data_IF_640696795243
#
_entry.id   IF_640696795243
#
_cell.length_a   1.000
_cell.length_b   1.000
_cell.length_c   1.000
_cell.angle_alpha   90.00
_cell.angle_beta   90.00
_cell.angle_gamma   90.00
#
_symmetry.space_group_name_H-M   'P 1'
#
loop_
_entity.id
_entity.type
_entity.pdbx_description
1 polymer ?
#
# COMPACT_ATOMS: atom_id res chain seq x y z
N UNK A 1 -14.46 9.67 -28.07
CA UNK A 1 -14.67 8.04 -27.23
C UNK A 1 -14.06 8.48 -26.11
N UNK A 2 -15.18 7.11 -25.35
CA UNK A 2 -14.79 7.65 -23.55
C UNK A 2 -13.43 6.56 -23.65
N UNK A 3 -12.36 6.71 -22.86
CA UNK A 3 -11.24 5.84 -22.30
C UNK A 3 -11.65 4.52 -21.91
N UNK A 4 -11.06 3.69 -21.95
CA UNK A 4 -11.27 2.57 -21.42
C UNK A 4 -10.37 2.19 -20.10
N UNK A 5 -10.71 1.89 -18.73
CA UNK A 5 -10.26 1.73 -17.25
C UNK A 5 -10.16 0.46 -17.12
N UNK A 6 -9.36 -0.45 -17.04
CA UNK A 6 -8.91 -1.25 -16.40
C UNK A 6 -9.08 -1.38 -14.86
N UNK A 7 -10.26 -1.67 -14.02
CA UNK A 7 -9.71 -1.37 -12.59
C UNK A 7 -9.30 -2.97 -12.27
N UNK A 8 -8.60 -3.36 -11.72
CA UNK A 8 -7.93 -4.73 -10.84
C UNK A 8 -8.20 -4.40 -9.95
N UNK A 9 -9.09 -5.93 -8.83
CA UNK A 9 -9.39 -5.91 -7.69
C UNK A 9 -9.27 -6.85 -6.75
N UNK A 10 -9.55 -7.77 -5.83
CA UNK A 10 -9.42 -8.68 -4.91
C UNK A 10 -7.87 -9.20 -5.04
N UNK A 11 -7.17 -10.32 -5.59
CA UNK A 11 -6.10 -10.87 -5.21
C UNK A 11 -5.88 -11.80 -4.05
N UNK A 12 -4.56 -12.37 -4.53
CA UNK A 12 -4.12 -13.77 -3.86
C UNK A 12 -3.63 -13.11 -2.52
N UNK A 13 -4.06 -12.32 -1.25
CA UNK A 13 -3.62 -11.79 -0.33
C UNK A 13 -4.23 -12.02 0.59
N UNK A 14 -3.82 -11.50 1.97
CA UNK A 14 -4.81 -10.92 3.14
C UNK A 14 -5.54 -9.83 2.92
N UNK A 15 -5.15 -8.79 2.06
CA UNK A 15 -6.55 -7.81 1.74
C UNK A 15 -6.94 -7.95 0.82
N UNK A 16 -7.57 -8.98 0.67
CA UNK A 16 -8.71 -9.17 -0.62
C UNK A 16 -9.69 -8.44 -0.01
N UNK A 17 -10.39 -8.60 0.83
CA UNK A 17 -11.69 -7.80 1.27
C UNK A 17 -11.44 -6.31 1.05
N UNK A 18 -10.42 -5.52 1.46
CA UNK A 18 -10.10 -4.33 1.78
C UNK A 18 -10.18 -4.01 -0.11
N UNK A 19 -9.34 -4.52 -0.80
CA UNK A 19 -9.21 -4.36 -2.70
C UNK A 19 -10.81 -4.29 -3.10
N UNK A 20 -11.83 -5.01 -2.90
CA UNK A 20 -12.58 -5.38 -3.25
C UNK A 20 -13.48 -3.97 -3.10
N UNK A 21 -13.74 -3.98 -1.39
CA UNK A 21 -14.22 -2.78 -1.07
C UNK A 21 -13.56 -1.25 -1.67
N UNK A 22 -12.22 -1.26 -2.05
CA UNK A 22 -11.56 -0.15 -2.34
C UNK A 22 -12.36 0.42 -3.81
N UNK A 23 -11.94 -1.22 -4.69
CA UNK A 23 -12.08 -0.91 -5.96
C UNK A 23 -13.61 -0.70 -6.16
N UNK A 24 -14.70 -1.11 -5.69
CA UNK A 24 -16.32 -0.84 -5.63
C UNK A 24 -16.33 0.59 -5.86
N UNK A 25 -15.73 1.85 -4.42
CA UNK A 25 -15.75 3.15 -4.74
C UNK A 25 -15.06 3.67 -5.63
N UNK A 26 -13.82 2.77 -6.14
CA UNK A 26 -13.76 3.91 -7.62
C UNK A 26 -14.46 3.35 -8.66
N UNK A 27 -14.84 2.28 -8.72
CA UNK A 27 -16.18 2.19 -9.99
C UNK A 27 -17.20 3.04 -9.58
N UNK A 28 -17.69 3.63 -8.55
CA UNK A 28 -18.77 4.16 -8.58
C UNK A 28 -18.54 5.85 -8.46
N UNK A 29 -17.41 6.26 -8.42
CA UNK A 29 -17.06 7.37 -8.07
C UNK A 29 -16.21 7.81 -9.32
N UNK A 30 -15.66 6.87 -10.17
CA UNK A 30 -14.94 7.20 -11.73
C UNK A 30 -15.97 8.52 -12.46
N UNK A 31 -15.27 9.49 -13.30
CA UNK A 31 -16.25 10.08 -14.36
C UNK A 31 -16.79 9.24 -15.50
N UNK A 32 -18.18 8.53 -15.33
CA UNK A 32 -18.46 7.79 -16.88
C UNK A 32 -18.76 8.60 -17.74
N UNK A 33 -18.77 10.04 -17.54
CA UNK A 33 -18.75 10.97 -18.78
C UNK A 33 -17.38 10.59 -20.06
N UNK A 34 -16.57 10.46 -18.77
CA UNK A 34 -15.12 10.32 -19.66
C UNK A 34 -14.64 8.64 -20.04
N UNK A 35 -15.27 7.98 -18.77
CA UNK A 35 -14.18 6.97 -19.11
C UNK A 35 -15.61 5.50 -18.90
N UNK A 36 -14.54 4.85 -19.78
CA UNK A 36 -15.63 3.55 -19.75
C UNK A 36 -14.88 2.35 -18.66
N UNK A 37 -15.46 1.79 -17.98
CA UNK A 37 -15.07 0.95 -16.70
C UNK A 37 -14.96 -0.46 -17.07
N UNK A 38 -13.73 -1.38 -16.90
CA UNK A 38 -13.82 -2.86 -17.02
C UNK A 38 -13.16 -3.28 -16.02
N UNK A 39 -13.99 -3.88 -15.45
CA UNK A 39 -13.50 -4.80 -13.90
C UNK A 39 -13.16 -6.26 -14.02
N UNK A 40 -11.77 -6.48 -13.91
CA UNK A 40 -11.32 -7.78 -13.69
C UNK A 40 -11.19 -8.01 -12.59
N UNK A 41 -11.27 -8.97 -11.85
CA UNK A 41 -11.39 -9.34 -10.40
C UNK A 41 -9.97 -10.69 -10.45
N UNK A 42 -9.46 -10.69 -9.33
CA UNK A 42 -8.64 -12.15 -9.30
C UNK A 42 -9.44 -12.45 -7.53
N UNK A 43 -9.58 -13.80 -7.62
CA UNK A 43 -10.03 -14.32 -6.50
C UNK A 43 -8.84 -14.72 -5.63
N UNK A 44 -9.54 -14.96 -4.16
CA UNK A 44 -8.08 -15.54 -3.38
C UNK A 44 -7.74 -16.73 -4.06
N UNK A 45 -7.59 -17.54 -4.48
CA UNK A 45 -7.18 -18.89 -5.06
C UNK A 45 -6.32 -18.10 -6.27
N UNK A 46 -6.58 -16.90 -6.58
CA UNK A 46 -5.85 -16.25 -7.56
C UNK A 46 -6.38 -16.98 -9.42
N UNK A 47 -7.59 -16.95 -9.50
CA UNK A 47 -8.29 -16.94 -10.61
C UNK A 47 -8.70 -15.80 -11.24
N UNK A 48 -8.89 -15.66 -12.38
CA UNK A 48 -8.97 -14.30 -12.90
C UNK A 48 -10.22 -14.48 -13.69
N UNK A 49 -11.12 -13.10 -13.51
CA UNK A 49 -12.26 -13.39 -14.46
C UNK A 49 -12.52 -11.63 -14.59
N UNK A 50 -13.04 -11.13 -15.88
CA UNK A 50 -13.64 -10.62 -16.27
C UNK A 50 -15.29 -10.28 -15.51
N UNK A 51 -15.69 -9.51 -14.54
CA UNK A 51 -16.55 -9.21 -14.03
C UNK A 51 -17.67 -8.09 -14.53
N UNK A 52 -18.86 -8.63 -15.13
CA UNK A 52 -19.77 -7.34 -15.30
C UNK A 52 -21.01 -7.36 -14.43
N UNK A 53 -20.67 -7.85 -13.32
CA UNK A 53 -21.64 -7.53 -12.45
C UNK A 53 -21.87 -6.30 -11.57
N UNK A 54 -22.72 -5.55 -10.82
CA UNK A 54 -22.74 -4.68 -9.54
C UNK A 54 -21.85 -4.45 -9.01
N UNK A 55 -21.25 -3.47 -8.16
CA UNK A 55 -20.20 -2.92 -7.32
C UNK A 55 -20.29 -3.36 -5.86
N UNK A 56 -22.08 -3.83 -5.78
CA UNK A 56 -22.78 -4.04 -4.12
C UNK A 56 -22.11 -5.65 -3.79
N UNK A 57 -21.65 -6.23 -5.05
CA UNK A 57 -21.32 -7.78 -4.79
C UNK A 57 -20.11 -8.14 -4.64
N UNK A 58 -19.31 -6.87 -5.09
CA UNK A 58 -17.87 -6.05 -4.48
C UNK A 58 -17.97 -6.19 -3.34
N UNK A 59 -18.57 -5.53 -2.54
CA UNK A 59 -18.46 -4.96 -1.58
C UNK A 59 -18.39 -6.05 -0.04
N UNK A 60 -19.58 -6.59 -0.26
CA UNK A 60 -20.33 -8.12 0.07
C UNK A 60 -18.92 -9.31 -0.28
N UNK A 61 -18.31 -9.26 -1.13
CA UNK A 61 -17.74 -10.65 -1.59
C UNK A 61 -18.13 -11.62 -2.07
N UNK A 62 -19.24 -11.32 -2.81
CA UNK A 62 -20.15 -12.40 -3.46
C UNK A 62 -20.21 -12.29 -4.57
N UNK A 63 -19.68 -11.59 -5.24
CA UNK A 63 -19.05 -11.28 -7.01
C UNK A 63 -18.80 -12.56 -7.43
N UNK A 64 -17.81 -13.37 -6.63
CA UNK A 64 -17.01 -14.97 -6.89
C UNK A 64 -18.03 -16.02 -7.34
N UNK A 65 -19.32 -15.58 -6.19
CA UNK A 65 -20.47 -16.53 -6.44
C UNK A 65 -21.27 -16.58 -7.67
N UNK A 66 -21.43 -15.37 -8.64
CA UNK A 66 -22.27 -15.03 -9.97
C UNK A 66 -21.75 -15.10 -10.98
N UNK A 67 -21.70 -16.56 -11.40
CA UNK A 67 -20.94 -17.56 -11.94
C UNK A 67 -21.27 -16.96 -13.44
N UNK A 68 -22.93 -16.27 -13.72
CA UNK A 68 -23.38 -15.25 -14.89
C UNK A 68 -22.49 -14.11 -15.37
N UNK A 69 -22.04 -13.78 -14.21
CA UNK A 69 -21.16 -12.92 -14.68
C UNK A 69 -19.95 -12.93 -14.71
N UNK A 70 -18.78 -14.02 -14.40
CA UNK A 70 -17.82 -14.33 -14.55
C UNK A 70 -17.52 -14.87 -15.74
N UNK A 71 -16.53 -13.97 -16.64
CA UNK A 71 -16.13 -14.54 -17.64
C UNK A 71 -14.73 -14.99 -17.51
N UNK A 72 -13.81 -16.20 -17.48
CA UNK A 72 -12.17 -16.42 -17.69
C UNK A 72 -11.35 -15.26 -18.22
N UNK A 73 -10.49 -14.55 -18.32
CA UNK A 73 -9.59 -13.74 -18.48
C UNK A 73 -8.48 -13.65 -17.70
N UNK A 74 -7.62 -13.17 -18.73
CA UNK A 74 -6.42 -12.43 -18.39
C UNK A 74 -5.85 -10.98 -19.08
N UNK A 75 -4.80 -10.25 -18.37
CA UNK A 75 -4.25 -8.68 -18.85
C UNK A 75 -3.13 -9.84 -19.49
N UNK A 76 -3.27 -9.56 -21.62
CA UNK A 76 -2.08 -9.92 -21.88
C UNK A 76 -0.95 -9.78 -21.67
N UNK A 77 0.43 -10.02 -21.82
CA UNK A 77 1.93 -9.74 -21.62
C UNK A 77 2.18 -8.90 -22.98
N UNK A 78 1.44 -9.37 -24.22
CA UNK A 78 1.78 -9.05 -25.22
C UNK A 78 1.27 -7.86 -25.45
N UNK A 79 2.26 -6.51 -25.68
CA UNK A 79 2.58 -5.29 -26.43
C UNK A 79 1.24 -4.90 -27.26
N UNK A 80 0.89 -6.06 -28.19
CA UNK A 80 0.53 -6.03 -29.34
C UNK A 80 -1.28 -6.35 -29.29
N UNK A 81 -1.58 -6.71 -27.67
CA UNK A 81 -2.79 -6.90 -27.60
C UNK A 81 -3.75 -5.52 -26.64
N UNK A 82 -2.93 -4.96 -25.58
CA UNK A 82 -3.04 -3.89 -25.17
C UNK A 82 -4.02 -3.66 -24.52
N UNK A 83 -4.42 -4.74 -23.33
CA UNK A 83 -5.65 -5.37 -23.30
C UNK A 83 -5.61 -6.06 -22.22
N UNK A 84 -7.68 -7.25 -22.31
CA UNK A 84 -7.60 -8.17 -21.32
C UNK A 84 -8.18 -9.30 -22.53
N UNK A 85 -6.90 -10.65 -22.38
CA UNK A 85 -7.31 -11.60 -23.31
C UNK A 85 -8.84 -12.38 -22.26
N UNK A 86 -9.76 -12.97 -23.40
CA UNK A 86 -10.74 -13.97 -23.25
C UNK A 86 -10.34 -15.22 -23.90
N UNK A 87 -10.87 -16.25 -22.96
CA UNK A 87 -10.68 -17.82 -23.30
C UNK A 87 -10.58 -18.07 -24.87
N UNK A 88 -11.35 -17.34 -26.11
CA UNK A 88 -11.80 -17.48 -27.00
C UNK A 88 -11.14 -16.83 -27.68
N UNK A 89 -10.15 -16.24 -27.22
CA UNK A 89 -9.27 -15.38 -28.28
C UNK A 89 -9.43 -13.98 -28.11
N UNK A 90 -10.71 -13.35 -27.93
CA UNK A 90 -11.18 -12.19 -28.17
C UNK A 90 -10.06 -11.02 -26.99
N UNK A 91 -9.72 -10.09 -27.38
CA UNK A 91 -9.23 -9.25 -26.53
C UNK A 91 -10.14 -7.96 -26.80
N UNK A 92 -9.70 -7.26 -25.13
CA UNK A 92 -10.47 -6.18 -24.66
C UNK A 92 -9.54 -4.72 -24.80
N UNK A 93 -9.31 -4.42 -25.74
CA UNK A 93 -8.78 -2.95 -25.77
C UNK A 93 -8.66 -2.58 -24.33
N UNK A 94 -7.37 -2.14 -23.60
CA UNK A 94 -8.22 -0.61 -22.49
C UNK A 94 -6.70 0.25 -22.54
N UNK A 95 -6.66 1.05 -22.12
CA UNK A 95 -6.11 2.81 -22.65
C UNK A 95 -5.50 2.93 -21.36
N UNK A 96 -5.89 2.39 -19.84
CA UNK A 96 -5.11 2.81 -18.58
C UNK A 96 -5.50 1.39 -17.97
N UNK A 97 -5.07 1.11 -16.96
CA UNK A 97 -4.84 0.14 -15.71
C UNK A 97 -5.00 0.85 -14.58
N UNK A 98 -5.91 0.73 -13.49
CA UNK A 98 -5.97 1.25 -12.49
C UNK A 98 -5.80 -0.26 -11.34
N UNK A 99 -4.88 -0.42 -11.10
CA UNK A 99 -4.59 -1.78 -10.01
C UNK A 99 -5.11 -0.87 -8.09
N UNK A 100 -6.34 -1.73 -7.87
CA UNK A 100 -6.69 -1.49 -6.72
C UNK A 100 -6.33 -3.04 -6.25
N UNK A 101 -4.87 -3.27 -5.77
CA UNK A 101 -4.71 -4.48 -5.32
C UNK A 101 -4.06 -4.20 -4.13
N UNK A 102 -4.12 -4.89 -2.54
CA UNK A 102 -3.15 -4.83 -1.71
C UNK A 102 -2.47 -5.57 -1.26
N UNK A 103 -1.18 -4.94 -0.60
CA UNK A 103 -0.42 -6.31 -0.68
C UNK A 103 -0.07 -7.08 -1.24
N UNK A 104 0.96 -8.45 -1.18
CA UNK A 104 1.20 -9.58 -1.81
C UNK A 104 0.99 -9.37 -3.37
N UNK A 105 1.76 -9.28 -4.21
CA UNK A 105 1.41 -9.24 -5.86
C UNK A 105 0.85 -7.79 -6.05
N UNK A 106 0.31 -7.34 -5.17
CA UNK A 106 -0.16 -6.04 -5.97
C UNK A 106 0.74 -5.03 -5.62
N UNK A 107 1.55 -5.14 -4.90
CA UNK A 107 2.01 -3.64 -4.13
C UNK A 107 3.63 -4.26 -3.89
N UNK A 108 4.29 -5.17 -4.54
CA UNK A 108 5.24 -5.99 -4.78
C UNK A 108 6.04 -5.92 -5.88
N UNK A 109 5.60 -5.20 -6.75
CA UNK A 109 5.98 -5.26 -7.96
C UNK A 109 5.73 -6.17 -8.99
N UNK A 110 5.24 -7.07 -8.26
CA UNK A 110 4.71 -8.56 -9.75
C UNK A 110 3.52 -8.27 -10.69
N UNK A 111 2.46 -7.27 -9.82
CA UNK A 111 1.80 -6.95 -10.63
C UNK A 111 1.80 -5.71 -12.27
N UNK A 112 2.90 -4.87 -10.88
CA UNK A 112 3.44 -3.86 -12.29
C UNK A 112 4.56 -4.23 -13.00
N UNK A 113 5.60 -5.37 -12.84
CA UNK A 113 6.03 -6.12 -14.08
C UNK A 113 4.85 -6.51 -15.16
N UNK A 114 4.10 -7.45 -14.57
CA UNK A 114 3.22 -7.36 -16.05
C UNK A 114 2.62 -6.54 -16.55
N UNK A 115 1.92 -5.68 -15.72
CA UNK A 115 1.61 -4.45 -16.33
C UNK A 115 2.45 -3.43 -17.62
N UNK A 116 3.76 -3.52 -16.77
CA UNK A 116 4.82 -3.35 -17.83
C UNK A 116 5.10 -3.89 -19.11
N UNK A 117 4.97 -4.75 -19.38
CA UNK A 117 5.22 -5.84 -20.24
C UNK A 117 4.10 -5.94 -21.20
N UNK A 118 2.69 -5.45 -20.82
CA UNK A 118 1.81 -5.47 -21.78
C UNK A 118 1.71 -4.03 -22.17
N UNK A 119 2.36 -3.15 -22.10
CA UNK A 119 2.71 -1.77 -22.35
C UNK A 119 1.38 -0.96 -22.26
N UNK A 120 0.24 -1.22 -21.29
CA UNK A 120 -0.41 -0.54 -20.80
C UNK A 120 0.41 0.74 -19.68
N UNK A 121 -0.63 1.84 -20.13
CA UNK A 121 -0.68 2.89 -18.76
C UNK A 121 -0.88 2.23 -17.73
N UNK A 122 -0.34 2.44 -16.34
CA UNK A 122 -1.05 2.22 -14.75
C UNK A 122 -1.28 3.26 -13.96
N UNK A 123 -2.09 3.07 -13.46
CA UNK A 123 -1.96 4.05 -12.05
C UNK A 123 -0.61 3.43 -10.80
N UNK A 124 0.01 4.17 -10.48
CA UNK A 124 1.12 4.18 -8.95
C UNK A 124 2.38 4.01 -9.68
N UNK A 125 2.82 3.58 -8.76
CA UNK A 125 4.31 2.92 -8.87
C UNK A 125 5.05 2.33 -9.75
N UNK A 126 5.76 2.12 -10.52
CA UNK A 126 6.66 1.17 -11.34
C UNK A 126 7.41 -0.05 -10.51
N UNK A 127 7.27 -1.00 -11.39
CA UNK A 127 8.18 -2.59 -10.62
C UNK A 127 9.44 -2.72 -9.85
N UNK A 128 10.27 -1.49 -9.65
CA UNK A 128 11.31 -0.90 -8.61
C UNK A 128 10.36 -1.09 -7.98
N UNK A 129 9.99 0.99 -7.60
CA UNK A 129 9.48 1.20 -6.45
C UNK A 129 8.32 0.50 -5.90
N UNK A 130 7.41 -0.16 -6.23
CA UNK A 130 6.75 -1.01 -5.43
C UNK A 130 7.81 -2.51 -4.72
N UNK A 131 8.64 -3.04 -5.73
CA UNK A 131 9.20 -3.80 -4.87
C UNK A 131 9.78 -2.98 -3.84
N UNK A 132 10.58 -2.37 -3.80
CA UNK A 132 11.45 -1.50 -2.68
C UNK A 132 10.54 -1.14 -1.67
N UNK A 133 10.06 -0.05 -1.91
CA UNK A 133 8.59 0.22 -1.27
C UNK A 133 8.13 -0.67 0.03
N UNK A 134 7.93 -2.15 -0.90
CA UNK A 134 7.06 -3.28 -0.42
C UNK A 134 8.26 -3.82 1.16
N UNK A 135 9.81 -3.73 0.54
CA UNK A 135 10.62 -4.17 1.43
C UNK A 135 11.50 -3.18 2.37
N UNK A 136 10.35 -3.12 3.47
CA UNK A 136 10.95 -2.48 5.33
C UNK A 136 12.10 -1.91 5.24
N UNK A 137 13.37 -3.12 4.72
CA UNK A 137 14.38 -3.26 5.34
C UNK A 137 15.29 -2.25 4.49
N UNK A 138 14.78 -2.47 3.21
CA UNK A 138 15.41 -1.96 2.18
C UNK A 138 14.95 -0.35 1.51
N UNK A 139 13.95 -0.04 2.21
CA UNK A 139 13.32 1.23 2.51
C UNK A 139 14.15 2.38 3.09
N UNK A 140 14.17 1.58 4.48
CA UNK A 140 14.93 2.16 5.70
C UNK A 140 16.33 2.33 5.13
N UNK A 141 17.28 1.58 4.83
CA UNK A 141 18.36 1.68 4.31
C UNK A 141 18.44 2.90 3.27
N UNK A 142 17.65 2.79 2.01
CA UNK A 142 17.43 4.15 1.32
C UNK A 142 17.65 5.44 2.36
N UNK A 143 16.05 5.37 2.80
CA UNK A 143 15.60 6.41 4.08
C UNK A 143 17.00 7.04 4.91
N UNK A 144 17.49 5.85 5.39
CA UNK A 144 18.68 6.74 6.22
C UNK A 144 20.11 7.12 5.30
N UNK A 145 20.27 6.31 3.86
CA UNK A 145 21.27 7.20 3.00
C UNK A 145 20.86 8.69 2.83
N UNK A 146 19.48 8.86 2.72
CA UNK A 146 19.53 10.57 2.14
C UNK A 146 18.95 11.10 3.68
N UNK A 147 19.43 10.47 4.45
CA UNK A 147 19.27 11.90 6.01
C UNK A 147 18.10 12.08 6.55
N UNK A 148 16.69 10.59 6.57
CA UNK A 148 15.94 10.57 6.77
C UNK A 148 15.38 9.54 8.05
N UNK A 149 15.49 10.24 9.00
CA UNK A 149 15.26 9.46 10.19
C UNK A 149 14.33 8.33 10.68
N UNK A 150 14.79 6.96 10.81
CA UNK A 150 14.16 5.98 10.80
C UNK A 150 14.39 5.60 12.47
N UNK A 151 13.77 4.45 12.70
CA UNK A 151 13.77 3.63 14.09
C UNK A 151 14.85 2.98 14.10
N UNK A 152 15.76 2.91 15.50
CA UNK A 152 16.97 1.64 15.17
C UNK A 152 16.26 0.29 14.90
N UNK A 153 17.16 -0.26 13.86
CA UNK A 153 16.50 -1.65 14.04
C UNK A 153 17.64 -2.33 13.20
N UNK A 154 17.48 -3.91 13.24
CA UNK A 154 18.52 -5.15 13.05
C UNK A 154 17.21 -6.20 11.89
N UNK A 155 18.11 -6.38 11.00
CA UNK A 155 17.39 -7.34 9.89
C UNK A 155 17.93 -8.66 10.12
N UNK A 156 17.41 -10.04 9.73
CA UNK A 156 17.97 -11.13 9.70
C UNK A 156 17.41 -12.11 8.38
N UNK A 157 17.85 -12.75 8.37
CA UNK A 157 17.40 -14.11 6.76
C UNK A 157 17.19 -15.26 7.38
N UNK A 158 15.63 -15.96 7.05
CA UNK A 158 15.72 -17.31 7.26
C UNK A 158 16.87 -18.42 6.74
N UNK A 159 17.55 -18.21 5.92
CA UNK A 159 18.58 -19.10 5.65
C UNK A 159 19.73 -18.34 6.60
N UNK A 160 20.55 -19.77 7.07
CA UNK A 160 21.62 -19.39 7.93
C UNK A 160 21.42 -19.08 9.40
N UNK A 161 20.45 -18.64 9.61
CA UNK A 161 19.49 -18.09 10.41
C UNK A 161 19.97 -18.48 12.45
N UNK A 162 20.60 -17.88 13.27
CA UNK A 162 21.13 -18.63 15.12
C UNK A 162 20.27 -17.72 15.23
N UNK A 163 19.42 -18.49 16.65
CA UNK A 163 18.60 -17.34 17.12
C UNK A 163 18.91 -16.76 18.01
N UNK A 164 19.82 -17.64 18.68
CA UNK A 164 20.46 -16.85 20.22
C UNK A 164 21.76 -15.63 19.61
N UNK A 165 22.57 -15.99 18.39
CA UNK A 165 23.35 -14.78 17.68
C UNK A 165 22.63 -13.42 17.72
N UNK A 166 21.42 -13.71 16.91
CA UNK A 166 20.29 -12.70 16.86
C UNK A 166 19.86 -11.73 17.37
N UNK A 167 19.06 -12.54 19.27
CA UNK A 167 19.13 -11.92 19.88
C UNK A 167 19.60 -11.15 20.59
N UNK A 168 21.42 -12.00 21.11
CA UNK A 168 22.55 -11.54 21.47
C UNK A 168 22.75 -9.85 20.58
N UNK A 169 22.96 -9.75 19.10
CA UNK A 169 22.52 -8.88 18.30
C UNK A 169 21.52 -7.06 18.81
N UNK A 170 20.37 -8.10 18.56
CA UNK A 170 19.35 -7.11 19.10
C UNK A 170 19.17 -6.29 20.21
N UNK A 171 19.68 -7.43 21.33
CA UNK A 171 19.84 -6.54 22.77
C UNK A 171 21.16 -5.62 22.59
N UNK A 172 21.92 -5.83 22.02
CA UNK A 172 23.04 -4.93 21.82
C UNK A 172 22.66 -3.75 21.21
N UNK A 173 21.93 -3.26 20.03
CA UNK A 173 21.19 -2.31 19.14
C UNK A 173 20.06 -1.43 19.83
N UNK A 174 19.11 -2.16 19.85
CA UNK A 174 18.04 -2.19 20.23
C UNK A 174 17.41 -2.00 21.98
N UNK A 175 16.51 -1.55 22.25
CA UNK A 175 15.53 -1.38 23.75
C UNK A 175 14.37 -1.87 23.19
N UNK A 176 14.23 -3.13 24.23
CA UNK A 176 12.42 -3.38 25.13
C UNK A 176 11.66 -2.22 24.79
N UNK A 177 10.26 -1.99 24.84
CA UNK A 177 10.06 -3.16 23.81
C UNK A 177 10.18 -3.27 22.70
N UNK A 178 10.73 -4.21 21.52
CA UNK A 178 11.00 -4.37 20.01
C UNK A 178 9.26 -4.89 19.36
N UNK A 179 9.37 -4.78 18.34
CA UNK A 179 8.62 -5.40 16.96
C UNK A 179 9.50 -6.17 15.92
N UNK A 180 8.89 -7.52 16.09
CA UNK A 180 9.63 -8.06 15.46
C UNK A 180 8.19 -8.16 13.88
N UNK A 181 8.61 -7.95 12.88
CA UNK A 181 8.06 -8.03 11.54
C UNK A 181 8.45 -8.55 9.98
N UNK A 182 8.15 -9.25 9.77
CA UNK A 182 8.09 -9.43 8.08
C UNK A 182 8.58 -8.25 7.27
N UNK A 183 9.36 -8.53 6.38
CA UNK A 183 10.18 -7.60 5.52
C UNK A 183 8.95 -6.74 4.65
N UNK A 184 8.19 -8.25 4.35
CA UNK A 184 7.65 -7.42 3.02
C UNK A 184 6.01 -8.24 3.09
N UNK A 185 5.36 -7.68 4.16
CA UNK A 185 4.39 -7.76 4.56
C UNK A 185 3.38 -6.62 4.93
N UNK A 186 2.15 -6.60 4.81
CA UNK A 186 1.13 -5.27 5.30
C UNK A 186 0.35 -5.60 5.99
N UNK A 187 -0.83 -4.66 6.65
CA UNK A 187 -1.62 -5.18 7.30
C UNK A 187 -1.31 -5.48 8.59
N UNK A 188 -0.14 -5.24 9.39
CA UNK A 188 0.31 -5.57 10.31
C UNK A 188 0.23 -7.11 10.81
N UNK A 189 0.37 -8.25 9.42
CA UNK A 189 0.55 -9.50 9.32
C UNK A 189 1.63 -10.25 9.81
N UNK A 190 1.85 -10.99 10.84
CA UNK A 190 3.36 -11.51 11.68
C UNK A 190 4.20 -10.26 12.28
N UNK A 191 3.50 -9.60 12.52
CA UNK A 191 4.00 -8.87 13.44
C UNK A 191 3.74 -8.91 14.77
N UNK A 192 5.37 -9.02 15.52
CA UNK A 192 4.64 -9.37 17.37
C UNK A 192 5.41 -8.08 18.03
N UNK A 193 5.14 -7.83 19.30
CA UNK A 193 5.49 -7.23 20.44
C UNK A 193 5.96 -7.87 21.48
N UNK A 194 7.86 -7.30 21.47
CA UNK A 194 8.39 -8.61 22.64
C UNK A 194 8.94 -7.57 23.44
N UNK A 195 8.43 -8.07 24.61
CA UNK A 195 8.51 -7.24 25.61
C UNK A 195 10.37 -7.89 26.50
N UNK A 196 10.52 -9.30 26.53
CA UNK A 196 11.44 -9.35 26.96
C UNK A 196 12.23 -10.67 25.83
N UNK A 197 13.58 -11.23 26.19
CA UNK A 197 14.56 -12.30 25.43
C UNK A 197 13.43 -13.25 24.50
N UNK A 198 12.17 -13.94 25.63
CA UNK A 198 11.83 -15.09 25.29
C UNK A 198 10.50 -15.05 24.11
N UNK A 199 9.60 -13.72 24.48
CA UNK A 199 8.63 -12.82 23.55
C UNK A 199 10.02 -12.44 22.05
N UNK A 200 10.96 -11.87 21.54
CA UNK A 200 11.61 -11.81 20.95
C UNK A 200 11.97 -13.16 19.98
N UNK A 201 12.45 -14.28 20.74
CA UNK A 201 12.85 -15.68 19.94
C UNK A 201 11.13 -15.86 19.58
N UNK A 202 10.27 -16.05 19.91
CA UNK A 202 8.67 -16.46 19.88
C UNK A 202 8.36 -15.52 17.89
N UNK A 203 8.69 -13.91 18.37
CA UNK A 203 8.84 -13.34 17.19
C UNK A 203 8.96 -13.49 16.20
N UNK A 204 10.97 -13.56 16.13
CA UNK A 204 11.34 -14.45 15.09
C UNK A 204 10.71 -15.81 14.24
N UNK A 205 9.48 -17.06 14.93
CA UNK A 205 8.64 -17.94 14.32
C UNK A 205 7.81 -17.01 13.87
N UNK A 206 7.24 -16.41 14.31
CA UNK A 206 5.81 -15.94 13.79
C UNK A 206 6.03 -15.24 12.85
N UNK A 207 7.47 -14.14 12.55
CA UNK A 207 7.85 -13.51 11.24
C UNK A 207 8.31 -14.09 10.64
N UNK A 208 9.40 -15.36 10.46
CA UNK A 208 9.29 -16.34 9.31
C UNK A 208 8.68 -17.09 9.08
N UNK A 209 7.61 -17.17 9.78
CA UNK A 209 6.23 -18.47 8.76
C UNK A 209 5.62 -17.25 7.94
N UNK A 210 6.23 -15.91 7.35
CA UNK A 210 5.81 -15.24 6.47
C UNK A 210 6.04 -14.12 5.66
N UNK A 211 7.75 -14.56 5.96
CA UNK A 211 8.57 -13.83 5.14
C UNK A 211 10.02 -14.66 5.25
N UNK A 212 10.92 -14.51 4.47
CA UNK A 212 11.94 -15.20 4.31
C UNK A 212 13.02 -14.55 5.13
N UNK A 213 12.75 -12.48 5.31
CA UNK A 213 13.03 -11.59 5.57
C UNK A 213 12.60 -10.86 7.12
N UNK A 214 13.17 -10.64 8.19
CA UNK A 214 12.67 -10.28 9.39
C UNK A 214 13.59 -8.90 9.73
N UNK A 215 13.10 -8.04 10.01
CA UNK A 215 13.24 -6.52 10.48
C UNK A 215 12.46 -6.93 12.00
N UNK A 216 13.28 -6.38 13.12
CA UNK A 216 13.36 -5.86 14.42
C UNK A 216 13.83 -4.49 14.80
N UNK A 217 12.71 -4.03 15.42
CA UNK A 217 12.42 -2.09 15.77
C UNK A 217 12.81 -2.23 16.99
N UNK A 218 13.52 -1.32 17.40
CA UNK A 218 12.83 -0.44 19.07
C UNK A 218 11.06 -0.07 19.04
N UNK A 219 10.65 -0.19 19.91
CA UNK A 219 9.20 0.33 20.12
C UNK A 219 9.32 1.44 20.54
N UNK A 220 8.50 2.99 19.59
CA UNK A 220 8.37 3.81 20.51
C UNK A 220 7.34 4.12 21.50
N UNK A 221 7.53 4.62 22.80
CA UNK A 221 6.76 5.00 23.37
C UNK A 221 5.71 6.16 23.33
N UNK A 222 4.65 5.60 23.41
CA UNK A 222 3.74 6.61 22.77
C UNK A 222 3.60 7.46 21.52
N UNK A 223 3.95 6.44 20.68
CA UNK A 223 3.99 7.55 19.43
C UNK A 223 2.99 7.43 18.88
N UNK A 224 2.81 8.45 17.94
CA UNK A 224 2.03 9.21 17.45
C UNK A 224 2.12 8.92 16.36
N UNK A 225 0.91 8.38 15.43
CA UNK A 225 1.01 7.51 13.89
C UNK A 225 0.60 9.27 12.99
N UNK A 226 1.64 9.59 11.92
CA UNK A 226 1.29 10.50 11.03
C UNK A 226 1.48 10.41 9.76
N UNK A 227 0.55 10.34 8.61
CA UNK A 227 0.40 9.85 7.62
C UNK A 227 0.60 11.49 6.94
N UNK A 228 1.39 10.94 5.45
CA UNK A 228 1.13 11.85 4.34
C UNK A 228 0.66 11.72 2.89
N UNK A 229 0.11 11.78 2.36
CA UNK A 229 -0.86 11.10 0.74
C UNK A 229 0.40 12.15 0.06
N UNK A 230 0.87 11.31 -0.61
CA UNK A 230 1.41 11.88 -1.88
C UNK A 230 0.72 11.70 -3.27
N UNK A 231 0.36 12.63 -4.52
CA UNK A 231 0.04 12.59 -5.89
C UNK A 231 0.81 13.21 -6.88
N UNK A 232 1.50 12.54 -8.14
CA UNK A 232 2.00 13.07 -9.03
C UNK A 232 2.73 12.27 -9.30
N UNK A 233 3.28 12.45 -10.44
CA UNK A 233 4.80 12.38 -10.83
C UNK A 233 6.40 12.87 -11.01
N UNK A 234 6.17 13.69 -11.62
CA UNK A 234 7.62 14.54 -11.61
C UNK A 234 7.25 15.54 -10.19
N UNK A 235 6.24 16.06 -10.49
CA UNK A 235 5.72 17.81 -9.62
C UNK A 235 4.59 17.04 -8.83
N UNK A 236 5.03 15.99 -7.94
CA UNK A 236 4.51 15.11 -7.22
C UNK A 236 4.76 16.39 -6.14
N UNK A 237 3.03 16.07 -5.61
CA UNK A 237 2.55 16.88 -4.45
C UNK A 237 2.66 16.79 -2.78
N UNK A 238 2.52 16.52 -1.60
CA UNK A 238 2.46 16.23 -0.27
C UNK A 238 1.16 17.03 0.16
N UNK A 239 0.20 15.85 0.57
CA UNK A 239 -0.95 16.50 1.17
C UNK A 239 -0.57 16.94 2.21
N UNK A 240 -1.80 17.88 3.43
CA UNK A 240 -1.68 18.04 5.27
C UNK A 240 -1.28 16.57 5.26
N UNK A 241 -0.82 16.56 6.62
CA UNK A 241 -0.72 15.80 7.80
C UNK A 241 -1.91 15.18 8.09
N UNK A 242 -2.06 13.64 7.74
CA UNK A 242 -2.93 13.15 9.20
C UNK A 242 -2.76 12.67 10.21
N UNK A 243 -3.41 12.40 11.18
CA UNK A 243 -2.72 11.64 12.51
C UNK A 243 -3.78 10.54 12.74
N UNK A 244 -3.32 9.68 13.48
CA UNK A 244 -4.14 8.26 13.53
C UNK A 244 -3.73 8.32 15.17
N UNK A 245 -4.93 8.35 15.96
CA UNK A 245 -4.94 8.06 17.06
C UNK A 245 -5.77 6.68 17.84
N UNK A 246 -4.64 5.82 17.84
CA UNK A 246 -4.79 4.56 18.28
C UNK A 246 -5.92 4.70 19.67
N UNK A 247 -7.10 3.70 19.70
CA UNK A 247 -7.70 3.87 20.66
C UNK A 247 -7.59 2.48 21.96
N UNK A 248 -6.14 1.89 21.70
CA UNK A 248 -5.33 0.89 22.29
C UNK A 248 -3.97 1.09 22.33
N UNK A 249 -3.37 0.13 22.72
CA UNK A 249 -1.68 0.52 22.52
C UNK A 249 -1.24 0.06 21.34
N UNK A 250 -1.70 -0.76 20.46
CA UNK A 250 -1.62 -1.15 19.39
C UNK A 250 -2.64 -1.04 18.30
N UNK A 251 -1.91 -0.52 17.07
CA UNK A 251 -2.96 -0.26 15.53
C UNK A 251 -2.58 -1.18 14.94
N UNK A 252 -3.48 -2.54 15.06
CA UNK A 252 -3.56 -3.76 14.44
C UNK A 252 -4.59 -3.77 13.22
N UNK A 253 -4.68 -4.94 12.71
CA UNK A 253 -5.73 -5.20 11.69
C UNK A 253 -7.23 -5.10 11.59
N UNK A 254 -7.70 -5.25 12.96
CA UNK A 254 -9.00 -5.46 13.60
C UNK A 254 -8.51 -3.85 13.79
N UNK A 255 -8.30 -2.98 14.36
CA UNK A 255 -8.26 -1.30 14.65
C UNK A 255 -8.70 -0.70 13.28
N UNK A 256 -7.56 -1.25 12.24
CA UNK A 256 -7.63 -0.51 11.27
C UNK A 256 -9.19 -1.02 10.39
N UNK A 257 -9.27 -2.02 10.55
CA UNK A 257 -10.20 -1.90 9.40
C UNK A 257 -11.85 -2.57 10.17
N UNK A 258 -12.15 -3.14 11.49
CA UNK A 258 -13.27 -3.66 11.77
C UNK A 258 -13.54 -2.80 13.33
N UNK A 259 -12.81 -1.86 14.22
CA UNK A 259 -13.35 -1.66 15.17
C UNK A 259 -13.30 0.25 15.27
N UNK A 260 -14.69 0.56 15.32
CA UNK A 260 -14.54 2.27 15.12
C UNK A 260 -13.62 2.86 16.77
N UNK A 261 -12.65 2.28 16.92
CA UNK A 261 -12.18 2.58 18.04
C UNK A 261 -11.12 4.33 18.14
N UNK A 262 -9.96 3.88 16.39
CA UNK A 262 -9.49 4.74 16.33
C UNK A 262 -9.79 6.35 16.03
N UNK A 263 -9.35 7.13 16.41
CA UNK A 263 -9.56 8.85 16.31
C UNK A 263 -8.72 9.24 15.15
N UNK A 264 -9.63 9.79 14.10
CA UNK A 264 -8.30 10.54 12.60
C UNK A 264 -8.50 11.95 13.04
N UNK A 265 -7.74 12.95 12.68
CA UNK A 265 -7.01 14.23 12.79
C UNK A 265 -7.03 14.52 11.66
N UNK A 266 -7.46 15.27 10.79
CA UNK A 266 -6.98 16.01 9.31
C UNK A 266 -7.33 17.30 8.99
N UNK A 267 -6.65 17.90 9.54
CA UNK A 267 -5.52 18.11 9.72
C UNK A 267 -4.87 17.06 10.88
N UNK A 268 -3.24 17.20 11.31
CA UNK A 268 -3.19 16.37 12.38
C UNK A 268 -2.89 17.01 13.47
N UNK A 269 -2.90 17.60 14.38
CA UNK A 269 -2.78 17.80 15.44
C UNK A 269 -1.29 18.67 16.30
N UNK A 270 -0.48 19.14 14.88
CA UNK A 270 0.64 19.26 15.20
C UNK A 270 1.07 20.69 14.76
N UNK A 271 2.55 21.54 14.88
CA UNK A 271 2.52 22.59 14.86
C UNK A 271 2.75 23.14 12.93
N UNK A 272 2.44 24.13 12.16
CA UNK A 272 2.75 24.23 10.88
C UNK A 272 4.49 23.45 10.68
N UNK A 273 4.82 24.27 11.30
CA UNK A 273 6.45 23.67 11.01
C UNK A 273 6.59 22.47 10.81
N UNK A 274 6.42 21.83 12.24
CA UNK A 274 6.83 20.08 11.76
C UNK A 274 5.98 20.11 10.92
N UNK A 275 4.61 20.47 10.84
CA UNK A 275 3.56 19.71 9.38
C UNK A 275 4.75 20.03 8.23
N UNK A 276 4.92 21.18 8.37
CA UNK A 276 5.97 21.25 6.73
C UNK A 276 7.64 20.89 6.82
N UNK A 277 7.99 20.17 7.82
CA UNK A 277 9.05 19.17 7.91
C UNK A 277 8.94 18.24 7.56
N UNK A 278 7.67 17.60 8.20
CA UNK A 278 7.22 15.78 7.83
C UNK A 278 6.97 15.81 6.10
N UNK A 279 5.93 16.97 5.62
CA UNK A 279 5.47 16.83 4.26
C UNK A 279 7.17 17.03 3.50
N UNK A 280 7.90 17.97 3.71
CA UNK A 280 8.96 17.71 2.80
C UNK A 280 9.84 15.90 2.78
N UNK A 281 9.99 15.81 4.64
CA UNK A 281 10.48 14.33 4.70
C UNK A 281 9.84 13.51 3.20
N UNK A 282 8.30 14.11 3.63
CA UNK A 282 7.72 12.81 2.49
C UNK A 282 7.61 12.65 1.04
N UNK A 283 8.06 14.05 0.66
CA UNK A 283 8.56 14.52 -0.81
C UNK A 283 9.63 13.84 -0.83
N UNK A 284 10.52 14.17 -0.08
CA UNK A 284 12.35 13.78 -0.10
C UNK A 284 11.79 12.22 -0.27
N UNK A 285 11.61 11.42 0.32
CA UNK A 285 11.39 10.25 0.68
C UNK A 285 10.47 9.36 -1.25
N UNK A 286 9.60 10.11 -1.00
CA UNK A 286 8.58 9.79 -2.45
C UNK A 286 9.55 9.95 -4.14
N UNK A 287 10.61 10.88 -4.01
CA UNK A 287 11.99 11.12 -5.05
C UNK A 287 12.91 10.06 -4.65
N UNK A 288 13.08 9.88 -3.27
CA UNK A 288 14.24 9.20 -3.18
C UNK A 288 13.94 7.12 -3.89
N UNK A 289 13.08 6.86 -3.83
CA UNK A 289 11.93 5.80 -3.97
C UNK A 289 11.76 5.65 -5.84
N UNK A 290 11.76 6.72 -6.95
CA UNK A 290 11.06 6.79 -7.66
C UNK A 290 9.49 6.51 -7.59
N UNK A 291 9.33 6.98 -6.73
CA UNK A 291 7.66 7.00 -6.49
C UNK A 291 7.12 7.45 -7.43
N UNK A 292 5.66 6.95 -7.89
CA UNK A 292 4.90 7.82 -9.18
C UNK A 292 3.04 7.56 -8.72
N UNK A 293 2.55 8.43 -9.54
CA UNK A 293 1.21 8.66 -9.10
C UNK A 293 0.44 8.93 -8.01
N UNK A 294 0.52 7.61 -6.74
CA UNK A 294 0.79 7.71 -5.59
C UNK A 294 1.23 7.07 -4.54
N UNK A 295 1.08 7.45 -3.38
CA UNK A 295 1.61 6.60 -2.47
C UNK A 295 1.06 7.15 -0.82
N UNK A 296 1.21 6.81 0.06
CA UNK A 296 0.82 6.83 1.67
C UNK A 296 2.23 6.84 1.95
N UNK A 297 2.89 8.17 3.11
CA UNK A 297 4.10 7.75 4.21
C UNK A 297 3.17 8.01 5.41
N UNK A 298 3.69 7.15 5.53
CA UNK A 298 3.46 6.82 7.50
C UNK A 298 5.19 7.41 8.28
N UNK A 299 4.14 7.58 9.41
CA UNK A 299 6.20 8.47 10.16
C UNK A 299 5.05 8.45 11.86
N UNK A 300 6.25 8.20 12.35
CA UNK A 300 5.98 8.10 14.18
C UNK A 300 6.33 9.66 14.26
N UNK A 301 5.87 9.90 15.47
CA UNK A 301 6.48 10.93 16.27
C UNK A 301 6.34 10.48 17.68
N UNK A 302 8.06 10.65 18.15
CA UNK A 302 7.71 10.32 19.88
C UNK A 302 7.13 11.79 20.89
N UNK A 303 7.14 11.69 21.86
CA UNK A 303 6.79 12.17 22.90
C UNK A 303 7.66 13.97 22.92
N UNK A 304 8.66 13.88 22.39
CA UNK A 304 9.11 15.16 21.81
C UNK A 304 9.30 15.62 20.67
N UNK A 305 8.22 14.85 19.81
CA UNK A 305 8.12 15.45 18.45
C UNK A 305 9.18 14.89 17.36
N UNK A 306 9.79 13.93 17.83
CA UNK A 306 10.88 13.49 16.93
C UNK A 306 10.09 13.03 15.61
N UNK A 307 10.51 12.77 14.76
CA UNK A 307 10.54 12.53 13.81
C UNK A 307 10.58 10.83 13.16
N UNK A 308 10.33 9.71 12.80
CA UNK A 308 10.67 9.01 12.29
C UNK A 308 9.82 8.12 11.42
N UNK A 309 10.58 7.95 9.84
CA UNK A 309 9.89 7.32 9.03
C UNK A 309 10.12 5.86 9.08
N UNK A 310 8.32 5.51 8.94
CA UNK A 310 7.95 3.76 9.59
C UNK A 310 7.86 3.28 7.82
N UNK A 311 7.15 3.62 7.17
CA UNK A 311 6.99 3.01 5.62
C UNK A 311 6.32 3.61 4.94
N UNK A 312 6.04 2.74 3.44
CA UNK A 312 5.47 3.74 2.52
C UNK A 312 4.74 2.56 1.84
N UNK A 313 3.26 3.07 1.58
CA UNK A 313 2.19 2.77 0.79
C UNK A 313 2.22 2.72 -0.60
N UNK A 314 2.33 2.25 -1.40
CA UNK A 314 2.26 2.28 -2.76
C UNK A 314 0.66 2.47 -3.58
N UNK A 315 0.13 0.95 -2.89
CA UNK A 315 -1.67 1.72 -3.57
C UNK A 315 -2.32 1.21 -2.10
N UNK A 316 -2.27 2.78 -1.47
CA UNK A 316 -3.00 2.99 -0.18
C UNK A 316 -4.49 3.17 -0.23
N UNK A 317 -5.05 2.17 0.59
CA UNK A 317 -6.31 2.16 0.77
C UNK A 317 -7.82 2.78 0.28
N UNK A 318 -8.59 2.76 -0.63
CA UNK A 318 -9.47 4.16 -1.60
C UNK A 318 -10.88 3.63 -0.52
N UNK A 319 -11.38 3.11 0.30
CA UNK A 319 -12.48 3.44 0.91
C UNK A 319 -12.73 4.36 1.42
N UNK A 320 -13.85 5.02 1.85
CA UNK A 320 -14.44 6.18 2.22
C UNK A 320 -13.86 6.79 3.31
N UNK A 321 -13.54 5.73 3.85
CA UNK A 321 -12.83 6.00 5.76
C UNK A 321 -11.43 6.10 5.30
N UNK A 322 -10.38 5.63 4.43
CA UNK A 322 -9.20 5.78 4.42
C UNK A 322 -8.91 7.03 4.13
N UNK A 323 -7.54 6.98 4.71
CA UNK A 323 -6.45 8.11 4.90
C UNK A 323 -6.14 9.01 3.61
N UNK A 324 -6.12 8.27 2.50
CA UNK A 324 -5.42 8.95 1.40
C UNK A 324 -6.48 9.97 1.28
N UNK A 325 -7.26 8.91 0.43
CA UNK A 325 -8.81 10.11 -0.16
C UNK A 325 -9.11 11.27 0.71
N UNK A 326 -8.98 10.92 2.11
CA UNK A 326 -9.08 12.13 2.93
C UNK A 326 -8.31 13.11 2.60
N UNK A 327 -7.28 12.83 3.25
CA UNK A 327 -5.80 13.36 3.27
C UNK A 327 -6.49 14.39 2.02
N UNK A 328 -6.08 13.94 0.38
CA UNK A 328 -6.16 14.33 -0.84
C UNK A 328 -7.81 15.24 -0.62
N UNK A 329 -8.63 15.04 -0.17
CA UNK A 329 -9.85 15.74 0.38
C UNK A 329 -9.57 16.91 0.48
N UNK A 330 -8.85 16.91 1.51
CA UNK A 330 -8.31 18.41 2.26
C UNK A 330 -7.38 19.41 1.46
N UNK A 331 -6.94 18.71 0.92
CA UNK A 331 -6.24 19.79 -0.48
C UNK A 331 -7.02 19.86 -1.40
N UNK A 332 -8.61 19.76 -1.36
CA UNK A 332 -9.42 20.25 -2.54
C UNK A 332 -9.46 18.97 -3.58
N UNK A 333 -9.24 18.03 -3.66
CA UNK A 333 -9.83 17.33 -5.04
C UNK A 333 -10.75 16.16 -4.44
N UNK A 334 -11.70 16.18 -4.87
CA UNK A 334 -12.99 15.75 -4.98
C UNK A 334 -12.54 14.22 -4.86
N UNK A 335 -13.72 12.95 -4.75
CA UNK A 335 -12.73 12.04 -5.09
C UNK A 335 -12.86 11.36 -6.12
N UNK A 336 -13.57 11.97 -7.09
CA UNK A 336 -14.39 11.49 -8.52
C UNK A 336 -12.55 12.37 -9.50
N UNK A 337 -12.39 13.38 -8.98
CA UNK A 337 -11.49 14.23 -9.78
C UNK A 337 -10.22 13.26 -9.20
N UNK A 338 -9.89 13.48 -7.95
CA UNK A 338 -8.81 12.14 -7.35
C UNK A 338 -8.55 11.29 -8.03
N UNK A 339 -9.34 10.44 -8.18
CA UNK A 339 -9.29 9.43 -9.61
C UNK A 339 -8.89 9.95 -10.90
N UNK A 340 -9.52 10.86 -11.39
CA UNK A 340 -9.54 11.26 -12.42
C UNK A 340 -7.97 11.84 -13.01
N UNK A 341 -7.56 12.76 -11.83
CA UNK A 341 -6.13 12.74 -11.83
C UNK A 341 -4.87 12.02 -11.47
N UNK A 342 -4.77 10.61 -11.22
CA UNK A 342 -4.52 9.38 -11.12
C UNK A 342 -4.38 8.82 -11.93
N UNK A 343 -5.54 8.66 -12.92
CA UNK A 343 -5.38 8.34 -14.57
C UNK A 343 -5.11 8.63 -15.58
N UNK A 344 -5.16 10.58 -15.38
CA UNK A 344 -3.91 11.31 -16.44
C UNK A 344 -2.44 11.18 -15.97
N UNK A 345 -2.28 11.29 -14.89
CA UNK A 345 -0.89 11.16 -14.54
C UNK A 345 -0.23 9.39 -14.77
N UNK A 346 -1.19 8.08 -14.82
CA UNK A 346 -0.92 7.01 -15.65
C UNK A 346 -0.41 6.88 -16.69
N UNK A 347 -0.91 8.08 -17.51
CA UNK A 347 -0.98 8.42 -19.33
C UNK A 347 0.00 9.45 -19.35
N UNK A 348 0.98 9.53 -18.26
CA UNK A 348 2.11 10.19 -18.34
C UNK A 348 3.56 9.86 -18.72
N UNK A 349 4.21 10.74 -19.02
CA UNK A 349 5.70 9.62 -18.58
C UNK A 349 6.13 9.44 -17.29
N UNK A 350 6.07 8.04 -16.89
CA UNK A 350 6.51 7.76 -15.43
C UNK A 350 8.86 7.75 -15.92
N UNK A 351 8.55 8.45 -14.09
CA UNK A 351 10.32 8.97 -14.51
C UNK A 351 11.20 7.85 -14.23
#
# INVERSE_FOLDING_TARGET
MKKTVLLLFGGASSEYAVSCVSAACVADNINKELYQVCLLGITADGKWYLYSGDTDSMRDLSWVNKEEYLTPAVISPSKTHQGVLLEDGTVIHVDAVFPVLHGKNGEDGTMQGLLALSGIPYVGCNTYSSAVCMDKVTTKILCEKVGIPVVPYAYFRKNGFDVQKAVEECEQKLSYPMFVKPANAGSSVGITKANNRDELVKGFEVAFDNDYKVLVETGISSAREIEVAMLGNKDAVASVCGEIAPGADFYDYETKYVSDTASYYVPARISDTLSDTIRACAEKIYRTLDCAGLSRVDFFLDENDVLYFNEINTIPGFTPISMYPGLMGKCGYSYSALIEKLIENACEEKL
#
